data_IF_521533838824
#
_entry.id   IF_521533838824
#
_cell.length_a   1.000
_cell.length_b   1.000
_cell.length_c   1.000
_cell.angle_alpha   90.00
_cell.angle_beta   90.00
_cell.angle_gamma   90.00
#
_symmetry.space_group_name_H-M   'P 1'
#
loop_
_entity.id
_entity.type
_entity.pdbx_description
1 polymer ?
#
# COMPACT_ATOMS: atom_id res chain seq x y z
N UNK A 1 7.80 7.47 -8.51
CA UNK A 1 7.58 8.86 -8.46
C UNK A 1 6.87 9.94 -9.69
N UNK A 2 7.89 9.70 -11.00
CA UNK A 2 7.77 10.70 -11.99
C UNK A 2 6.44 10.39 -12.73
N UNK A 3 6.31 9.03 -12.65
CA UNK A 3 4.92 8.36 -13.50
C UNK A 3 3.80 8.13 -12.68
N UNK A 4 3.93 8.73 -11.41
CA UNK A 4 2.70 9.48 -10.56
C UNK A 4 1.85 10.03 -11.16
N UNK A 5 0.32 10.26 -11.18
CA UNK A 5 -0.72 11.28 -12.19
C UNK A 5 -1.24 12.13 -10.50
N UNK A 6 -1.49 13.14 -10.93
CA UNK A 6 -1.91 14.52 -10.33
C UNK A 6 -3.03 13.61 -8.56
N UNK A 7 -3.85 12.75 -9.02
CA UNK A 7 -4.54 12.08 -7.78
C UNK A 7 -3.88 11.35 -6.90
N UNK A 8 -2.58 10.55 -7.66
CA UNK A 8 -2.04 9.82 -6.26
C UNK A 8 -0.99 10.52 -5.75
N UNK A 9 -0.48 11.60 -6.51
CA UNK A 9 0.76 12.66 -5.66
C UNK A 9 -0.07 13.74 -4.68
N UNK A 10 -1.54 13.81 -4.30
CA UNK A 10 -2.24 14.61 -3.80
C UNK A 10 -1.87 13.90 -2.26
N UNK A 11 -2.24 12.65 -2.19
CA UNK A 11 -2.21 11.79 -1.29
C UNK A 11 -0.69 11.99 0.24
N UNK A 12 0.15 12.50 -0.98
CA UNK A 12 1.57 12.94 -0.25
C UNK A 12 2.02 14.19 0.10
N UNK A 13 0.82 15.19 -0.28
CA UNK A 13 1.17 16.49 -0.04
C UNK A 13 0.06 17.50 1.28
N UNK A 14 -0.31 16.14 2.18
CA UNK A 14 -0.40 16.61 3.32
C UNK A 14 1.25 16.87 4.58
N UNK A 15 0.87 17.89 5.50
CA UNK A 15 2.52 18.70 6.38
C UNK A 15 1.96 17.72 7.40
N UNK A 16 1.16 16.73 7.80
CA UNK A 16 1.41 16.13 8.66
C UNK A 16 0.92 14.79 8.53
N UNK A 17 1.74 13.84 9.55
CA UNK A 17 1.22 12.31 9.18
C UNK A 17 0.20 11.70 9.22
N UNK A 18 -0.86 10.31 8.90
CA UNK A 18 -1.59 10.11 9.03
C UNK A 18 -1.86 9.78 10.43
N UNK A 19 -2.70 9.78 11.59
CA UNK A 19 -2.97 9.60 12.61
C UNK A 19 -3.26 10.50 13.63
N UNK A 20 -2.31 12.06 13.08
CA UNK A 20 -2.26 13.32 13.93
C UNK A 20 -3.87 13.98 13.79
N UNK A 21 -3.80 14.29 15.35
CA UNK A 21 -5.28 14.58 15.58
C UNK A 21 -5.41 16.24 15.11
N UNK A 22 -6.72 15.84 15.07
CA UNK A 22 -6.94 17.46 14.71
C UNK A 22 -8.39 17.75 14.80
N UNK A 23 -8.43 19.26 15.51
CA UNK A 23 -9.96 19.73 15.81
C UNK A 23 -11.52 19.74 15.19
N UNK A 24 -10.82 19.68 13.81
CA UNK A 24 -12.26 19.20 12.91
C UNK A 24 -12.19 18.80 11.64
N UNK A 25 -13.28 18.37 11.19
CA UNK A 25 -12.72 17.24 10.37
C UNK A 25 -11.78 17.78 8.82
N UNK A 26 -11.07 17.69 8.21
CA UNK A 26 -10.31 18.11 7.43
C UNK A 26 -9.42 16.59 6.32
N UNK A 27 -9.03 17.08 5.34
CA UNK A 27 -8.26 16.36 4.42
C UNK A 27 -6.96 16.31 4.62
N UNK A 28 -6.44 17.32 5.59
CA UNK A 28 -5.12 17.64 5.92
C UNK A 28 -3.73 18.30 5.37
N UNK A 29 -4.94 18.59 3.74
CA UNK A 29 -4.33 19.39 2.63
C UNK A 29 -4.35 20.52 3.03
N UNK A 30 -3.93 21.69 2.41
CA UNK A 30 -3.46 22.91 2.36
C UNK A 30 -4.44 23.86 1.07
N UNK A 31 -5.46 24.38 1.52
CA UNK A 31 -6.58 24.82 0.96
C UNK A 31 -5.89 24.82 -0.49
N UNK A 32 -4.85 25.69 -0.98
CA UNK A 32 -4.76 25.83 -2.51
C UNK A 32 -4.44 24.44 -3.10
N UNK A 33 -4.04 23.29 -2.29
CA UNK A 33 -4.05 22.02 -2.62
C UNK A 33 -5.32 21.24 -3.06
N UNK A 34 -6.21 21.74 -2.11
CA UNK A 34 -7.52 20.86 -1.64
C UNK A 34 -8.57 20.28 -3.01
N UNK A 35 -8.37 21.01 -3.77
CA UNK A 35 -8.87 21.10 -5.19
C UNK A 35 -8.59 21.01 -6.54
N UNK A 36 -7.88 20.29 -6.52
CA UNK A 36 -6.67 19.71 -7.97
C UNK A 36 -6.32 20.55 -8.60
N UNK A 37 -6.39 21.70 -8.36
CA UNK A 37 -5.84 23.05 -9.32
C UNK A 37 -4.63 22.87 -9.23
N UNK A 38 -3.54 22.52 -8.50
CA UNK A 38 -2.08 22.34 -8.08
C UNK A 38 -1.34 21.70 -9.52
N UNK A 39 -0.31 22.47 -10.43
CA UNK A 39 0.88 21.61 -10.93
C UNK A 39 0.95 20.55 -10.69
N UNK A 40 1.80 20.15 -11.61
CA UNK A 40 2.93 19.23 -11.30
C UNK A 40 3.70 19.03 -10.85
N UNK A 41 4.26 20.10 -10.67
CA UNK A 41 5.70 21.12 -10.39
C UNK A 41 5.41 21.48 -8.79
N UNK A 42 4.13 21.93 -8.68
CA UNK A 42 4.09 22.16 -7.11
C UNK A 42 3.90 21.01 -6.04
N UNK A 43 3.38 20.30 -7.35
CA UNK A 43 3.05 18.67 -6.34
C UNK A 43 4.53 17.66 -5.83
N UNK A 44 5.47 18.14 -6.20
CA UNK A 44 6.78 17.95 -6.12
C UNK A 44 7.43 17.77 -4.13
N UNK A 45 6.68 18.50 -4.33
CA UNK A 45 6.74 18.87 -2.30
C UNK A 45 6.38 17.23 -1.80
N UNK A 46 5.66 16.76 -2.15
CA UNK A 46 4.99 15.75 -2.07
C UNK A 46 6.22 14.30 -2.12
N UNK A 47 7.11 14.68 -2.66
CA UNK A 47 8.14 13.58 -2.71
C UNK A 47 8.38 13.31 -1.77
N UNK A 48 8.79 13.73 -0.64
CA UNK A 48 9.80 13.25 0.69
C UNK A 48 8.74 12.48 1.59
N UNK A 49 7.48 12.07 1.17
CA UNK A 49 6.41 11.31 1.94
C UNK A 49 6.01 10.21 0.95
N UNK A 50 6.70 10.23 -0.07
CA UNK A 50 7.03 8.99 -1.15
C UNK A 50 7.32 7.96 -0.54
N UNK A 51 7.06 6.76 -0.22
CA UNK A 51 7.74 5.46 0.07
C UNK A 51 7.16 4.55 -1.09
N UNK A 52 7.75 3.41 -1.54
CA UNK A 52 8.06 2.34 -2.23
C UNK A 52 7.97 1.01 -1.14
N UNK A 53 7.58 -0.02 -0.82
CA UNK A 53 7.31 -1.12 -0.79
C UNK A 53 7.18 -2.48 -1.35
N UNK A 54 8.46 -2.80 -1.36
CA UNK A 54 8.48 -4.16 -2.51
C UNK A 54 8.88 -5.46 -1.84
N UNK A 55 7.73 -6.37 -1.58
CA UNK A 55 7.22 -7.39 -1.09
C UNK A 55 8.36 -8.69 -1.82
N UNK A 56 9.08 -9.70 -1.61
CA UNK A 56 9.48 -10.63 -2.25
C UNK A 56 8.83 -11.84 -2.02
N UNK A 57 7.89 -12.51 -2.33
CA UNK A 57 7.17 -13.84 -1.69
C UNK A 57 7.77 -14.81 -2.11
N UNK A 58 8.38 -15.49 -1.07
CA UNK A 58 8.99 -16.74 -0.70
C UNK A 58 8.61 -18.21 -0.77
N UNK A 59 7.16 -17.74 -0.16
CA UNK A 59 6.29 -19.14 -0.23
C UNK A 59 5.34 -18.46 0.16
N UNK A 60 4.10 -19.43 -0.38
CA UNK A 60 2.63 -19.15 0.06
C UNK A 60 1.88 -20.77 0.53
N UNK A 61 1.19 -20.35 1.49
CA UNK A 61 0.70 -21.81 2.13
C UNK A 61 -0.99 -21.89 1.77
N UNK A 62 -1.56 -22.57 1.29
CA UNK A 62 -2.53 -23.18 0.68
C UNK A 62 -3.56 -23.68 1.75
N UNK A 63 -4.81 -23.39 2.84
CA UNK A 63 -5.25 -23.94 3.95
C UNK A 63 -6.95 -24.47 3.06
N UNK A 64 -7.21 -25.71 3.01
CA UNK A 64 -8.80 -25.30 2.85
C UNK A 64 -9.63 -26.16 3.99
N UNK A 65 -10.77 -25.28 3.90
CA UNK A 65 -11.51 -26.21 5.46
C UNK A 65 -12.47 -26.71 5.07
N UNK A 66 -12.80 -27.89 5.36
CA UNK A 66 -13.94 -28.87 4.70
C UNK A 66 -14.11 -29.66 5.76
N UNK A 67 -15.19 -29.59 5.65
CA UNK A 67 -16.21 -30.88 7.59
C UNK A 67 -15.71 -32.36 7.16
N UNK A 68 -15.19 -32.47 5.94
CA UNK A 68 -15.08 -34.18 5.66
C UNK A 68 -13.30 -34.14 6.14
N UNK A 69 -12.70 -33.59 6.32
CA UNK A 69 -11.14 -32.88 6.24
C UNK A 69 -10.46 -31.92 5.61
N UNK A 70 -9.74 -31.05 6.37
CA UNK A 70 -9.08 -29.94 6.12
C UNK A 70 -7.78 -30.81 5.37
N UNK A 71 -7.23 -29.53 3.92
CA UNK A 71 -5.92 -29.90 2.82
C UNK A 71 -5.19 -28.57 3.43
N UNK A 72 -3.95 -29.17 3.34
CA UNK A 72 -2.86 -27.94 3.55
C UNK A 72 -1.61 -28.42 2.93
N UNK A 73 -1.45 -27.10 1.90
CA UNK A 73 -0.30 -26.97 0.77
C UNK A 73 0.71 -26.05 1.03
N UNK A 74 2.06 -26.07 0.82
CA UNK A 74 2.91 -24.93 0.93
C UNK A 74 3.96 -24.91 -0.72
N UNK A 75 3.71 -23.81 -1.03
CA UNK A 75 4.26 -23.65 -2.58
C UNK A 75 5.94 -22.85 -2.24
N UNK A 76 6.92 -23.14 -2.02
CA UNK A 76 8.02 -22.77 -2.08
C UNK A 76 8.59 -22.21 -3.33
N UNK A 77 8.60 -20.94 -3.35
CA UNK A 77 8.96 -20.20 -4.78
C UNK A 77 10.33 -19.88 -4.95
N UNK A 78 10.96 -19.90 -3.79
CA UNK A 78 12.54 -19.82 -4.53
C UNK A 78 12.82 -21.18 -4.90
N UNK A 79 12.32 -21.89 -4.20
CA UNK A 79 13.11 -23.42 -4.74
C UNK A 79 12.08 -24.44 -5.78
N UNK A 80 11.33 -24.01 -6.33
CA UNK A 80 9.99 -24.28 -7.32
C UNK A 80 9.71 -25.75 -6.68
N UNK A 81 9.12 -26.05 -5.31
CA UNK A 81 9.07 -26.95 -4.65
C UNK A 81 7.38 -26.73 -3.64
N UNK A 82 6.89 -28.10 -4.42
CA UNK A 82 5.17 -27.92 -3.30
C UNK A 82 5.48 -29.46 -2.40
N UNK A 83 4.80 -28.83 -1.53
CA UNK A 83 4.27 -29.45 -0.31
C UNK A 83 3.27 -29.85 -0.03
N UNK A 84 2.57 -30.81 0.32
CA UNK A 84 1.44 -31.44 0.93
C UNK A 84 1.75 -31.03 2.44
N UNK A 85 1.14 -30.63 3.43
CA UNK A 85 1.48 -30.74 5.11
C UNK A 85 0.25 -31.25 6.06
N UNK A 86 0.34 -31.70 6.65
CA UNK A 86 -0.88 -31.95 7.90
C UNK A 86 -1.77 -30.70 7.85
N UNK A 87 -3.09 -30.51 7.90
CA UNK A 87 -3.68 -28.99 8.03
C UNK A 87 -3.25 -28.82 9.90
#
# INVERSE_FOLDING_TARGET
>A
WLKTGHMSRKCYLVDNGPGTESNNPTSGLKPELDNFEFTMEQSEVGYKNFTVIQCKIKSVEWLYLAAKGHRRARFDLENHKDYWLIP
#
